data_IF_510856036989
#
_entry.id   IF_510856036989
#
_cell.length_a   1.000
_cell.length_b   1.000
_cell.length_c   1.000
_cell.angle_alpha   90.00
_cell.angle_beta   90.00
_cell.angle_gamma   90.00
#
_symmetry.space_group_name_H-M   'P 1'
#
loop_
_entity.id
_entity.type
_entity.pdbx_description
1 polymer ?
#
# COMPACT_ATOMS: atom_id res chain seq x y z
N UNK A 1 15.60 -31.02 45.98
CA UNK A 1 14.13 -31.23 45.28
C UNK A 1 14.19 -29.16 44.90
N UNK A 2 13.83 -28.25 46.19
CA UNK A 2 13.28 -27.08 46.21
C UNK A 2 14.41 -26.34 44.98
N UNK A 3 15.45 -26.64 45.18
CA UNK A 3 16.45 -25.63 44.14
C UNK A 3 16.30 -26.30 43.12
N UNK A 4 15.94 -27.41 42.36
CA UNK A 4 15.58 -27.30 41.32
C UNK A 4 14.24 -27.10 40.93
N UNK A 5 13.25 -26.49 41.36
CA UNK A 5 12.12 -26.49 40.95
C UNK A 5 12.01 -24.70 40.79
N UNK A 6 12.99 -24.06 42.02
CA UNK A 6 12.99 -22.59 41.73
C UNK A 6 13.62 -22.53 40.09
N UNK A 7 14.92 -23.01 39.92
CA UNK A 7 15.30 -23.11 38.45
C UNK A 7 14.55 -23.12 37.01
N UNK A 8 13.98 -23.63 37.46
CA UNK A 8 12.53 -24.53 36.49
C UNK A 8 11.64 -23.51 36.61
N UNK A 9 10.92 -22.77 37.49
CA UNK A 9 10.33 -21.62 37.78
C UNK A 9 11.23 -20.25 37.18
N UNK A 10 12.44 -19.98 37.40
CA UNK A 10 13.22 -19.27 36.78
C UNK A 10 13.36 -18.79 35.06
N UNK A 11 13.36 -20.55 34.34
CA UNK A 11 13.92 -20.89 33.35
C UNK A 11 12.74 -20.53 32.64
N UNK A 12 11.13 -21.15 32.65
CA UNK A 12 9.67 -20.38 32.31
C UNK A 12 9.80 -19.19 32.31
N UNK A 13 10.39 -18.71 33.19
CA UNK A 13 9.83 -16.87 33.23
C UNK A 13 10.49 -15.77 32.40
N UNK A 14 11.58 -16.87 31.93
CA UNK A 14 12.51 -16.04 30.86
C UNK A 14 11.95 -16.22 29.21
N UNK A 15 10.96 -17.73 29.09
CA UNK A 15 10.01 -17.59 27.96
C UNK A 15 9.73 -16.32 27.89
N UNK A 16 9.95 -15.52 28.01
CA UNK A 16 8.63 -13.74 27.92
C UNK A 16 8.32 -14.48 26.16
N UNK A 17 6.89 -14.68 26.47
CA UNK A 17 6.20 -14.49 24.97
C UNK A 17 6.70 -13.02 24.52
N UNK A 18 7.76 -12.98 23.66
CA UNK A 18 8.30 -11.56 23.20
C UNK A 18 6.60 -11.37 22.54
N UNK A 19 5.84 -10.93 22.27
CA UNK A 19 3.87 -10.65 21.59
C UNK A 19 5.17 -9.48 20.87
N UNK A 20 5.34 -10.07 19.71
CA UNK A 20 6.02 -9.08 18.24
C UNK A 20 4.77 -8.12 17.99
N UNK A 21 4.28 -6.72 18.45
CA UNK A 21 3.82 -6.17 17.98
C UNK A 21 3.71 -6.05 16.63
N UNK A 22 3.29 -5.92 15.87
CA UNK A 22 2.56 -5.44 14.23
C UNK A 22 1.72 -3.98 14.24
N UNK A 23 2.71 -2.86 13.68
CA UNK A 23 1.68 -1.89 13.35
C UNK A 23 1.81 -1.85 12.30
N UNK A 24 0.00 -1.35 11.45
CA UNK A 24 -0.06 -1.24 10.03
C UNK A 24 -0.92 0.34 10.20
N UNK A 25 0.05 0.90 9.27
CA UNK A 25 -0.44 2.12 9.06
C UNK A 25 -0.89 1.90 7.23
N UNK A 26 -2.06 2.45 7.22
CA UNK A 26 -2.42 2.65 6.01
C UNK A 26 -2.63 3.85 5.32
N UNK A 27 -2.91 4.31 3.93
CA UNK A 27 -3.36 5.85 3.57
C UNK A 27 -3.65 5.32 2.28
N UNK A 28 -4.76 5.87 1.74
CA UNK A 28 -5.70 6.07 0.76
C UNK A 28 -6.17 7.48 -0.22
N UNK A 29 -6.62 7.37 -1.36
CA UNK A 29 -6.80 8.58 -1.76
C UNK A 29 -5.93 10.13 -1.53
N UNK A 30 -4.75 10.19 -1.65
CA UNK A 30 -3.56 10.98 -1.60
C UNK A 30 -3.46 11.94 -2.83
N UNK A 31 -4.50 11.66 -4.10
CA UNK A 31 -4.60 12.45 -4.61
C UNK A 31 -3.62 13.59 -5.57
N UNK A 32 -2.26 13.45 -5.62
CA UNK A 32 -0.86 13.52 -5.74
C UNK A 32 -0.78 15.01 -4.69
N UNK A 33 -1.40 15.16 -3.65
CA UNK A 33 -1.56 16.39 -2.51
C UNK A 33 0.08 16.03 -1.73
N UNK A 34 1.10 16.68 -2.66
CA UNK A 34 1.88 17.24 -2.18
C UNK A 34 2.80 17.51 -1.66
N UNK A 35 1.79 18.74 -1.46
CA UNK A 35 1.78 20.21 -0.81
C UNK A 35 1.02 20.17 0.22
N UNK A 36 1.08 20.68 1.31
CA UNK A 36 0.23 20.97 2.53
C UNK A 36 -0.87 21.50 2.30
N UNK A 37 -2.14 21.44 2.35
CA UNK A 37 -3.64 22.38 2.26
C UNK A 37 -3.25 23.92 2.51
N UNK A 38 -3.82 24.23 1.35
CA UNK A 38 -3.54 25.70 1.13
C UNK A 38 -4.33 26.91 1.61
N UNK A 39 -5.68 26.38 1.80
CA UNK A 39 -7.02 27.61 2.26
C UNK A 39 -7.60 25.99 3.44
N UNK A 40 -8.45 26.81 3.51
CA UNK A 40 -9.58 26.23 4.67
C UNK A 40 -9.44 25.73 6.17
N UNK A 41 -9.93 24.80 6.86
CA UNK A 41 -9.89 25.11 7.89
C UNK A 41 -8.29 23.89 8.45
N UNK A 42 -8.39 23.22 7.63
CA UNK A 42 -6.86 22.75 7.59
C UNK A 42 -6.00 22.92 6.68
N UNK A 43 -5.59 24.44 6.41
CA UNK A 43 -4.77 25.48 6.33
C UNK A 43 -3.40 24.60 7.01
N UNK A 44 -2.30 24.58 5.95
CA UNK A 44 -0.83 24.33 6.26
C UNK A 44 -1.03 22.45 7.25
N UNK A 45 -1.55 21.60 7.02
CA UNK A 45 -1.45 20.35 7.29
C UNK A 45 -1.84 19.28 6.19
N UNK A 46 -1.36 18.42 6.25
CA UNK A 46 -0.82 17.17 5.38
C UNK A 46 0.02 17.21 4.33
N UNK A 47 0.03 17.18 3.55
CA UNK A 47 1.07 16.67 2.25
C UNK A 47 2.14 15.78 2.73
N UNK A 48 2.64 15.28 1.74
CA UNK A 48 4.11 14.37 2.02
C UNK A 48 4.76 14.31 3.32
N UNK A 49 5.62 15.91 3.72
CA UNK A 49 6.61 15.86 4.45
C UNK A 49 5.89 15.38 5.63
N UNK A 50 4.47 16.05 5.99
CA UNK A 50 4.08 15.94 7.41
C UNK A 50 3.68 14.25 7.48
N UNK A 51 3.66 13.42 6.45
CA UNK A 51 2.76 12.13 6.21
C UNK A 51 4.29 11.55 6.38
N UNK A 52 5.62 12.01 5.98
CA UNK A 52 6.65 11.29 6.13
C UNK A 52 7.14 11.59 7.75
N UNK A 53 7.45 13.05 8.15
CA UNK A 53 7.16 12.81 9.75
C UNK A 53 6.56 12.11 10.12
N UNK A 54 4.85 11.64 10.63
CA UNK A 54 4.29 10.71 11.23
C UNK A 54 4.97 9.34 10.83
N UNK A 55 5.33 8.62 9.66
CA UNK A 55 5.76 7.08 9.50
C UNK A 55 6.80 7.32 10.22
N UNK A 56 7.84 8.09 9.84
CA UNK A 56 9.15 8.39 10.55
C UNK A 56 9.04 8.06 12.44
N UNK A 57 8.39 8.84 12.87
CA UNK A 57 8.32 8.63 14.15
C UNK A 57 7.60 7.67 14.62
N UNK A 58 6.72 6.90 13.79
CA UNK A 58 6.34 5.15 14.11
C UNK A 58 7.32 4.45 14.18
N UNK A 59 7.45 3.92 13.21
CA UNK A 59 9.39 3.31 12.50
C UNK A 59 10.49 3.53 13.63
N UNK A 60 10.80 4.81 14.15
CA UNK A 60 11.59 5.12 15.28
C UNK A 60 11.30 4.52 16.88
N UNK A 61 9.41 4.51 16.86
CA UNK A 61 9.17 3.74 18.53
C UNK A 61 8.83 2.68 18.38
N UNK A 62 8.44 1.79 17.04
CA UNK A 62 8.17 0.36 17.18
C UNK A 62 8.69 -0.22 16.41
N UNK A 63 9.90 0.21 15.91
CA UNK A 63 10.90 -0.17 14.30
C UNK A 63 10.62 -0.41 13.34
N UNK A 64 11.21 0.01 13.04
CA UNK A 64 10.90 -0.26 11.15
C UNK A 64 10.55 -1.48 10.28
N UNK A 65 11.10 -2.59 11.23
CA UNK A 65 10.50 -4.14 10.80
C UNK A 65 9.29 -4.49 11.28
N UNK A 66 8.38 -4.21 12.09
CA UNK A 66 7.25 -4.21 12.76
C UNK A 66 6.27 -3.50 12.30
N UNK A 67 6.70 -2.41 11.42
CA UNK A 67 5.54 -1.74 10.72
C UNK A 67 5.41 -1.96 9.36
N UNK A 68 4.24 -2.04 8.79
CA UNK A 68 3.82 -2.41 7.82
C UNK A 68 2.81 -0.95 6.98
N UNK A 69 3.92 -0.34 6.02
CA UNK A 69 3.02 0.48 5.31
C UNK A 69 2.20 0.40 4.39
N UNK A 70 0.96 0.66 3.82
CA UNK A 70 -0.06 -0.13 2.89
C UNK A 70 -0.82 1.43 2.54
N UNK A 71 -0.65 1.57 0.77
CA UNK A 71 -1.61 2.51 0.45
C UNK A 71 -2.54 1.58 -0.74
N UNK A 72 -3.92 2.67 0.17
CA UNK A 72 -4.96 1.30 -0.59
C UNK A 72 -5.65 2.14 -2.00
N UNK A 73 -4.63 2.60 -2.74
CA UNK A 73 -4.83 3.41 -4.18
C UNK A 73 -5.53 4.67 -4.14
N UNK A 74 -5.70 5.28 -5.52
CA UNK A 74 -5.74 6.19 -5.72
C UNK A 74 -4.83 7.84 -5.34
N UNK A 75 -3.80 7.06 -5.28
CA UNK A 75 -2.72 8.20 -5.16
C UNK A 75 -2.08 9.08 -6.02
N UNK A 76 -2.73 8.92 -7.41
CA UNK A 76 -2.61 9.55 -8.75
C UNK A 76 -3.75 10.77 -8.67
N UNK A 77 -3.96 11.66 -9.88
CA UNK A 77 -5.00 12.81 -9.98
C UNK A 77 -4.87 14.06 -8.66
N UNK A 78 -5.46 14.81 -9.34
CA UNK A 78 -6.33 15.85 -8.10
C UNK A 78 -5.04 17.17 -7.99
N UNK A 79 -4.01 17.01 -8.30
CA UNK A 79 -3.43 18.60 -8.51
C UNK A 79 -2.27 18.68 -9.84
N UNK A 80 -2.00 19.52 -9.78
CA UNK A 80 -1.32 20.33 -10.83
C UNK A 80 0.18 19.54 -11.11
N UNK A 81 0.26 18.82 -9.83
CA UNK A 81 1.54 17.63 -9.95
C UNK A 81 1.49 16.65 -10.58
N UNK A 82 0.03 16.07 -11.10
CA UNK A 82 -0.08 14.69 -11.32
C UNK A 82 -0.50 15.42 -13.25
N UNK A 83 -0.64 16.16 -13.70
CA UNK A 83 -0.79 16.98 -15.03
C UNK A 83 0.23 17.10 -15.29
N UNK A 84 1.27 17.71 -15.09
CA UNK A 84 2.43 18.39 -15.49
C UNK A 84 3.65 17.08 -15.10
N UNK A 85 3.19 15.98 -14.10
CA UNK A 85 4.50 15.33 -14.30
C UNK A 85 4.33 13.79 -14.68
N UNK A 86 2.46 13.60 -14.90
CA UNK A 86 2.21 11.97 -15.17
C UNK A 86 2.28 11.39 -14.29
N UNK A 87 2.42 11.17 -12.97
CA UNK A 87 2.18 10.76 -12.30
C UNK A 87 3.62 10.18 -11.59
N UNK A 88 4.59 11.03 -11.95
CA UNK A 88 5.85 10.33 -11.68
C UNK A 88 6.32 11.03 -10.13
N UNK A 89 5.42 11.97 -9.77
CA UNK A 89 6.10 12.26 -8.20
C UNK A 89 5.74 11.63 -6.98
N UNK A 90 4.12 10.79 -7.63
CA UNK A 90 3.47 10.22 -6.80
C UNK A 90 4.44 8.68 -6.39
N UNK A 91 5.04 8.12 -7.07
CA UNK A 91 5.59 7.32 -7.32
C UNK A 91 7.23 7.26 -6.73
N UNK A 92 7.40 8.50 -6.90
CA UNK A 92 8.99 8.94 -6.32
C UNK A 92 8.45 8.88 -4.78
N UNK A 93 7.11 9.70 -4.01
CA UNK A 93 6.88 9.88 -3.16
C UNK A 93 6.46 8.04 -2.48
N UNK A 94 5.96 7.55 -3.11
CA UNK A 94 5.46 5.77 -2.52
C UNK A 94 6.90 5.14 -2.44
N UNK A 95 8.03 5.59 -3.19
CA UNK A 95 9.48 4.94 -2.56
C UNK A 95 9.96 5.65 -1.15
N UNK A 96 9.76 6.40 -1.72
CA UNK A 96 10.53 7.63 -0.87
C UNK A 96 10.06 7.21 1.16
N UNK A 97 8.92 7.09 0.53
CA UNK A 97 8.25 6.77 1.89
C UNK A 97 8.84 5.01 2.39
N UNK A 98 8.44 4.63 1.45
CA UNK A 98 9.09 2.97 1.56
C UNK A 98 7.64 2.06 1.70
N UNK A 99 6.72 2.30 0.89
CA UNK A 99 5.44 1.48 1.17
C UNK A 99 5.63 0.43 0.63
N UNK A 100 4.94 -0.87 1.55
CA UNK A 100 5.74 -2.55 0.99
C UNK A 100 4.49 -2.56 0.55
N UNK A 101 2.99 -2.75 0.10
CA UNK A 101 2.35 -3.10 -0.40
C UNK A 101 1.39 -1.72 -1.13
N UNK A 102 1.05 -1.67 -2.59
CA UNK A 102 -0.17 -0.73 -3.38
C UNK A 102 -1.11 -1.31 -3.54
N UNK A 103 -2.10 -0.80 -3.53
CA UNK A 103 -3.33 -1.54 -4.25
C UNK A 103 -3.68 -0.47 -5.38
N UNK A 104 -4.58 -0.50 -6.48
CA UNK A 104 -5.26 0.52 -7.24
C UNK A 104 -6.22 0.96 -7.25
N UNK A 105 -6.42 2.15 -7.34
CA UNK A 105 -7.98 3.23 -7.76
C UNK A 105 -8.20 3.34 -8.59
N UNK A 106 -9.17 3.62 -9.23
CA UNK A 106 -9.34 4.02 -10.51
C UNK A 106 -8.89 5.49 -11.60
N UNK A 107 -7.97 6.09 -10.60
CA UNK A 107 -7.20 7.40 -11.09
C UNK A 107 -6.10 7.07 -11.40
N UNK A 108 -5.34 5.56 -10.91
CA UNK A 108 -4.65 5.20 -11.83
C UNK A 108 -4.25 4.98 -13.47
N UNK A 109 -5.79 4.47 -13.46
CA UNK A 109 -5.81 4.41 -14.93
C UNK A 109 -5.84 5.28 -15.82
N UNK A 110 -6.09 6.97 -15.37
CA UNK A 110 -6.49 8.09 -15.80
C UNK A 110 -5.72 8.57 -17.17
N UNK A 111 -4.27 7.95 -17.28
CA UNK A 111 -3.81 8.11 -18.70
C UNK A 111 -3.05 7.08 -19.03
N UNK A 112 -4.20 6.10 -19.20
CA UNK A 112 -3.63 4.78 -20.04
C UNK A 112 -3.55 3.46 -19.37
N UNK A 113 -3.25 2.11 -19.97
CA UNK A 113 -2.56 1.55 -19.20
C UNK A 113 -1.24 1.17 -19.64
N UNK A 114 -0.49 1.74 -20.97
CA UNK A 114 0.96 1.97 -21.15
C UNK A 114 1.51 2.77 -19.75
N UNK A 115 1.08 4.08 -19.59
CA UNK A 115 1.19 5.04 -18.87
C UNK A 115 1.31 4.52 -17.28
N UNK A 116 0.36 3.46 -17.10
CA UNK A 116 0.32 3.33 -15.47
C UNK A 116 1.59 1.85 -15.54
N UNK A 117 1.50 1.21 -16.68
CA UNK A 117 2.72 0.08 -16.87
C UNK A 117 3.69 1.04 -16.77
N UNK A 118 4.11 2.27 -17.19
CA UNK A 118 5.62 2.29 -17.43
C UNK A 118 5.66 3.20 -15.74
N UNK A 119 4.96 3.57 -15.03
CA UNK A 119 5.07 3.99 -13.87
C UNK A 119 4.89 2.69 -12.67
N UNK A 120 4.14 1.25 -12.86
CA UNK A 120 4.29 0.78 -11.94
C UNK A 120 5.71 0.12 -11.99
N UNK A 121 6.24 0.17 -13.40
CA UNK A 121 7.93 -0.36 -13.89
C UNK A 121 8.65 -0.25 -12.55
N UNK A 122 8.56 1.46 -11.85
CA UNK A 122 9.42 2.01 -11.42
C UNK A 122 9.08 2.24 -9.42
N UNK A 123 8.00 1.40 -9.41
CA UNK A 123 7.69 1.24 -8.16
C UNK A 123 8.27 0.47 -7.27
N UNK A 124 8.78 0.90 -6.15
CA UNK A 124 9.40 -0.67 -4.96
C UNK A 124 8.74 -1.69 -4.56
N UNK A 125 7.27 -1.35 -4.23
CA UNK A 125 6.56 -1.58 -3.13
C UNK A 125 5.57 -3.07 -4.32
N UNK A 126 5.09 -4.05 -3.42
CA UNK A 126 4.49 -4.70 -4.29
C UNK A 126 2.72 -4.03 -4.57
N UNK A 127 2.88 -4.21 -5.61
CA UNK A 127 1.22 -3.48 -6.64
C UNK A 127 0.50 -5.14 -6.24
N UNK A 128 -1.05 -4.78 -5.79
CA UNK A 128 -1.40 -5.55 -5.57
C UNK A 128 -3.13 -5.50 -6.42
N UNK A 129 -3.70 -6.25 -6.70
CA UNK A 129 -5.61 -6.29 -7.21
C UNK A 129 -5.98 -7.39 -7.87
N UNK A 130 -6.36 -8.05 -7.32
CA UNK A 130 -7.48 -9.37 -6.85
C UNK A 130 -8.20 -9.75 -8.06
N UNK A 131 -9.33 -8.91 -7.94
CA UNK A 131 -10.67 -8.45 -8.75
C UNK A 131 -10.68 -7.75 -9.95
N UNK A 132 -9.43 -8.24 -10.61
CA UNK A 132 -9.15 -7.70 -11.97
C UNK A 132 -8.16 -8.53 -12.41
N UNK A 133 -8.12 -8.99 -14.09
CA UNK A 133 -7.57 -9.99 -14.63
C UNK A 133 -6.69 -9.27 -15.97
N UNK A 134 -5.31 -8.91 -15.84
CA UNK A 134 -4.18 -8.24 -16.44
C UNK A 134 -3.57 -8.88 -17.28
N UNK A 135 -4.09 -10.29 -17.92
CA UNK A 135 -2.92 -11.46 -18.52
C UNK A 135 -3.78 -10.75 -19.86
N UNK A 136 -2.04 -10.90 -20.92
CA UNK A 136 -2.53 -10.46 -22.43
C UNK A 136 -2.77 -8.69 -22.15
N UNK A 137 -2.26 -8.15 -21.31
CA UNK A 137 -2.15 -6.16 -21.18
C UNK A 137 -1.23 -6.05 -20.85
N UNK A 138 -0.39 -4.71 -21.07
CA UNK A 138 1.05 -4.25 -20.47
C UNK A 138 1.12 -4.10 -19.10
N UNK A 139 0.21 -4.59 -18.19
CA UNK A 139 0.16 -4.75 -17.00
C UNK A 139 0.25 -6.10 -16.45
N UNK A 140 0.21 -7.12 -17.38
CA UNK A 140 0.53 -8.74 -17.01
C UNK A 140 1.88 -8.41 -16.55
N UNK A 141 1.85 -9.10 -14.83
CA UNK A 141 3.20 -9.39 -14.28
C UNK A 141 3.27 -8.30 -13.96
N UNK A 142 2.98 -7.11 -13.68
CA UNK A 142 3.32 -5.88 -12.54
C UNK A 142 2.44 -5.74 -11.76
N UNK A 143 0.95 -6.41 -11.59
CA UNK A 143 0.23 -6.47 -10.59
C UNK A 143 -0.18 -8.14 -10.68
N UNK A 144 -0.16 -8.60 -8.94
CA UNK A 144 -0.31 -9.63 -8.74
C UNK A 144 -1.45 -9.98 -7.65
N UNK A 145 -2.47 -10.62 -8.00
CA UNK A 145 -3.60 -10.91 -7.41
C UNK A 145 -3.23 -10.67 -5.81
N UNK A 146 -2.29 -10.84 -4.96
CA UNK A 146 -1.91 -10.62 -3.48
C UNK A 146 -0.29 -10.71 -3.10
N UNK A 147 0.68 -10.25 -2.22
CA UNK A 147 1.66 -10.80 -2.35
C UNK A 147 1.45 -11.03 -0.59
N UNK A 148 2.52 -11.58 -0.21
CA UNK A 148 3.01 -12.04 1.55
C UNK A 148 4.24 -11.46 1.52
N UNK A 149 3.80 -10.41 2.57
CA UNK A 149 5.20 -9.97 3.65
C UNK A 149 5.57 -10.39 5.03
N UNK A 150 6.88 -9.98 5.10
CA UNK A 150 7.06 -10.25 6.65
C UNK A 150 7.55 -8.82 7.20
N UNK A 151 6.49 -8.74 8.65
CA UNK A 151 6.03 -7.76 9.18
C UNK A 151 6.20 -8.17 10.89
N UNK A 152 6.93 -7.94 11.74
CA UNK A 152 6.92 -8.10 13.34
C UNK A 152 7.27 -9.76 13.37
N UNK A 153 8.25 -10.38 12.52
CA UNK A 153 8.32 -11.73 12.75
C UNK A 153 7.08 -12.34 11.80
N UNK A 154 5.89 -11.77 11.59
CA UNK A 154 4.98 -12.39 10.80
C UNK A 154 4.91 -12.53 9.54
N UNK A 155 4.38 -13.61 8.83
CA UNK A 155 3.99 -13.97 7.36
C UNK A 155 2.13 -12.98 7.46
N UNK A 156 2.66 -12.13 6.42
CA UNK A 156 1.50 -11.43 6.65
C UNK A 156 0.89 -11.56 4.93
N UNK A 157 -0.54 -11.84 4.60
CA UNK A 157 -0.89 -12.05 3.29
C UNK A 157 -1.54 -10.70 2.69
N UNK A 158 -1.51 -10.00 1.81
CA UNK A 158 -2.15 -8.59 1.57
C UNK A 158 -2.43 -8.71 -0.19
N UNK A 159 -4.43 -8.40 0.23
CA UNK A 159 -4.96 -8.75 -0.87
C UNK A 159 -5.38 -7.24 -1.58
N UNK A 160 -4.90 -6.85 -2.68
CA UNK A 160 -5.96 -5.78 -3.35
C UNK A 160 -6.98 -5.93 -4.01
N UNK A 161 -8.07 -4.63 -3.69
CA UNK A 161 -9.51 -5.28 -4.24
C UNK A 161 -9.70 -3.73 -4.73
N UNK A 162 -9.79 -3.65 -6.16
CA UNK A 162 -10.45 -2.42 -6.86
C UNK A 162 -11.97 -2.64 -7.17
N UNK A 163 -12.45 -0.72 -7.03
CA UNK A 163 -14.09 -1.09 -7.74
C UNK A 163 -14.29 -1.14 -8.85
N UNK A 164 -14.99 -1.49 -9.47
CA UNK A 164 -15.61 -1.59 -10.45
C UNK A 164 -15.67 -0.60 -11.47
N UNK A 165 -14.38 -0.44 -12.41
CA UNK A 165 -14.31 1.10 -13.10
C UNK A 165 -15.01 1.36 -14.37
N UNK A 166 -15.81 0.30 -14.57
CA UNK A 166 -16.52 0.37 -15.69
C UNK A 166 -17.39 2.18 -15.87
N UNK A 167 -17.75 2.33 -14.63
CA UNK A 167 -18.75 3.70 -14.94
C UNK A 167 -17.74 4.71 -14.04
N UNK A 168 -16.44 4.98 -13.98
CA UNK A 168 -15.62 5.76 -13.15
C UNK A 168 -14.20 5.77 -13.97
N UNK A 169 -13.77 5.23 -14.96
CA UNK A 169 -12.70 5.11 -16.02
C UNK A 169 -13.11 5.35 -17.80
N UNK A 170 -11.99 5.73 -18.59
CA UNK A 170 -12.52 5.65 -19.87
C UNK A 170 -13.06 4.46 -19.95
N UNK A 171 -13.70 4.18 -21.16
CA UNK A 171 -14.56 2.83 -21.37
C UNK A 171 -13.82 2.11 -22.55
N UNK A 172 -12.71 2.72 -23.26
CA UNK A 172 -11.68 1.98 -24.17
C UNK A 172 -10.32 1.54 -23.14
N UNK A 173 -10.33 2.04 -22.20
CA UNK A 173 -9.18 1.10 -20.83
C UNK A 173 -10.27 0.08 -20.00
N UNK A 174 -11.54 0.43 -19.58
CA UNK A 174 -11.91 0.02 -18.59
C UNK A 174 -12.41 -1.40 -19.78
N UNK A 175 -12.99 -1.51 -20.55
CA UNK A 175 -13.24 -2.48 -21.51
C UNK A 175 -12.58 -3.62 -22.00
N UNK A 176 -11.09 -3.35 -21.55
CA UNK A 176 -9.77 -4.11 -21.80
C UNK A 176 -9.27 -5.03 -20.75
N UNK A 177 -10.04 -5.08 -19.02
CA UNK A 177 -10.04 -5.55 -18.32
C UNK A 177 -11.25 -6.06 -17.93
N UNK A 178 -10.70 -7.54 -17.54
CA UNK A 178 -11.84 -8.46 -16.78
C UNK A 178 -12.37 -7.97 -15.29
N UNK A 179 -13.11 -7.22 -14.92
CA UNK A 179 -13.53 -7.35 -13.69
C UNK A 179 -13.96 -8.60 -13.12
N UNK A 180 -13.86 -9.04 -11.43
CA UNK A 180 -14.28 -10.47 -11.22
C UNK A 180 -14.89 -9.91 -9.43
N UNK A 181 -15.97 -10.84 -9.27
CA UNK A 181 -16.97 -10.29 -8.30
C UNK A 181 -15.61 -9.92 -6.68
N UNK A 182 -14.86 -8.94 -6.47
CA UNK A 182 -14.33 -9.19 -5.17
C UNK A 182 -14.81 -10.20 -3.72
N UNK A 183 -15.72 -10.18 -3.39
CA UNK A 183 -16.28 -11.57 -2.73
C UNK A 183 -15.86 -12.76 -3.13
N UNK A 184 -15.52 -13.33 -4.31
CA UNK A 184 -15.45 -14.32 -4.59
C UNK A 184 -13.91 -14.50 -4.49
N UNK A 185 -13.51 -13.25 -5.01
CA UNK A 185 -11.73 -13.16 -5.14
C UNK A 185 -11.23 -13.25 -3.75
N UNK A 186 -11.47 -12.73 -2.65
CA UNK A 186 -10.74 -13.11 -1.12
C UNK A 186 -11.33 -14.50 -0.64
N UNK A 187 -12.15 -15.03 -1.49
CA UNK A 187 -12.14 -16.58 -1.09
C UNK A 187 -11.94 -17.58 -1.52
N UNK A 188 -11.14 -17.47 -2.55
CA UNK A 188 -10.14 -17.77 -3.33
C UNK A 188 -8.69 -17.51 -2.88
N UNK A 189 -8.43 -16.60 -2.86
CA UNK A 189 -6.82 -16.67 -2.19
C UNK A 189 -6.64 -16.39 -0.62
#
# INVERSE_FOLDING_TARGET
MKRILTVLCVAMASLSLNAQDLTIIHVNDTHSHIDPQRSGEHKGRGGVIEQAAYIDSVRCADGKRNVLLLHAGDFSQGTSYFTELKGNIEIDVLNALGFDVVTLGNHEFDNGLEELARRLRSVDADVVCANYDFDGTVLEGLVKPYTIVRRGGQKIGVIGLLTDIMEVVDRDIAKVLTYQDPVVMVIIF
#
